data_IF_759557224925
#
_entry.id   IF_759557224925
#
_cell.length_a   1.000
_cell.length_b   1.000
_cell.length_c   1.000
_cell.angle_alpha   90.00
_cell.angle_beta   90.00
_cell.angle_gamma   90.00
#
_symmetry.space_group_name_H-M   'P 1'
#
loop_
_entity.id
_entity.type
_entity.pdbx_description
1 polymer ?
#
# COMPACT_ATOMS: atom_id res chain seq x y z
N UNK A 1 16.94 -21.62 -17.62
CA UNK A 1 16.12 -21.13 -17.84
C UNK A 1 14.79 -21.80 -16.84
N UNK A 2 14.68 -20.83 -16.02
CA UNK A 2 13.54 -20.90 -14.73
C UNK A 2 12.30 -20.83 -15.26
N UNK A 3 11.92 -22.38 -15.40
CA UNK A 3 10.02 -23.01 -15.90
C UNK A 3 9.64 -22.21 -14.59
N UNK A 4 8.96 -21.16 -14.77
CA UNK A 4 8.05 -20.37 -14.05
C UNK A 4 6.73 -20.61 -14.56
N UNK A 5 5.90 -21.79 -14.17
CA UNK A 5 4.03 -21.69 -14.84
C UNK A 5 4.06 -23.24 -13.88
N UNK A 6 3.57 -23.01 -12.93
CA UNK A 6 2.50 -23.99 -12.45
C UNK A 6 2.03 -23.45 -10.77
N UNK A 7 1.09 -23.56 -10.31
CA UNK A 7 0.84 -23.05 -9.04
C UNK A 7 0.41 -21.40 -8.77
N UNK A 8 -0.83 -21.12 -9.16
CA UNK A 8 -1.15 -19.68 -9.02
C UNK A 8 -2.58 -19.73 -8.40
N UNK A 9 -2.75 -20.75 -8.18
CA UNK A 9 -4.68 -20.82 -7.74
C UNK A 9 -4.90 -21.01 -6.37
N UNK A 10 -3.92 -20.88 -5.41
CA UNK A 10 -4.18 -20.67 -3.78
C UNK A 10 -4.18 -19.26 -3.06
N UNK A 11 -5.03 -18.53 -3.26
CA UNK A 11 -5.65 -17.74 -2.08
C UNK A 11 -4.41 -16.61 -1.66
N UNK A 12 -4.00 -15.76 -2.14
CA UNK A 12 -3.51 -14.49 -1.80
C UNK A 12 -4.02 -13.46 -2.63
N UNK A 13 -4.66 -12.42 -1.97
CA UNK A 13 -5.18 -11.35 -2.55
C UNK A 13 -4.82 -11.16 -3.68
N UNK A 14 -5.71 -11.27 -5.51
CA UNK A 14 -4.57 -10.97 -6.51
C UNK A 14 -4.78 -9.30 -6.89
N UNK A 15 -3.08 -8.71 -6.76
CA UNK A 15 -2.41 -7.58 -6.54
C UNK A 15 -2.52 -7.70 -8.48
N UNK A 16 -3.45 -6.83 -9.16
CA UNK A 16 -3.38 -6.52 -10.60
C UNK A 16 -3.06 -5.09 -11.11
N UNK A 17 -1.81 -5.07 -11.70
CA UNK A 17 -1.10 -3.65 -12.08
C UNK A 17 -1.37 -3.35 -13.67
N UNK A 18 -2.40 -1.90 -13.67
CA UNK A 18 -2.00 -1.90 -15.14
C UNK A 18 -1.70 -0.66 -15.42
N UNK A 19 -0.74 -0.07 -16.23
CA UNK A 19 -0.87 1.37 -17.05
C UNK A 19 -1.22 2.02 -17.59
N UNK A 20 -2.71 2.43 -17.84
CA UNK A 20 -3.57 2.65 -18.39
C UNK A 20 -3.41 3.43 -19.73
N UNK A 21 -2.37 4.98 -19.08
CA UNK A 21 -2.23 5.83 -20.02
C UNK A 21 -1.02 6.37 -19.63
N UNK A 22 -0.45 7.66 -20.22
CA UNK A 22 0.22 8.36 -19.91
C UNK A 22 -0.06 9.98 -20.35
N UNK A 23 0.39 10.31 -19.31
CA UNK A 23 0.15 12.56 -19.62
C UNK A 23 1.65 12.48 -19.81
N UNK A 24 1.44 13.20 -21.07
CA UNK A 24 2.93 13.97 -21.76
C UNK A 24 2.78 15.19 -21.19
N UNK A 25 3.66 16.74 -20.42
CA UNK A 25 3.82 17.54 -20.47
C UNK A 25 5.15 17.99 -21.05
N UNK A 26 5.64 19.26 -21.94
CA UNK A 26 6.78 19.83 -22.49
C UNK A 26 8.09 19.19 -21.91
N UNK A 27 8.14 18.56 -20.58
CA UNK A 27 9.39 18.14 -19.58
C UNK A 27 9.18 16.90 -19.22
N UNK A 28 8.08 16.26 -19.37
CA UNK A 28 7.92 14.82 -18.72
C UNK A 28 7.11 13.67 -19.39
N UNK A 29 7.19 12.46 -19.47
CA UNK A 29 6.10 11.67 -19.86
C UNK A 29 5.81 10.99 -18.09
N UNK A 30 4.74 11.50 -17.47
CA UNK A 30 3.97 10.82 -16.24
C UNK A 30 2.62 9.35 -16.60
N UNK A 31 3.34 8.31 -15.96
CA UNK A 31 2.43 7.25 -16.37
C UNK A 31 1.21 6.77 -15.38
N UNK A 32 0.36 6.73 -15.66
CA UNK A 32 -1.22 6.83 -15.33
C UNK A 32 -1.56 4.79 -14.38
N UNK A 33 -1.20 4.66 -13.35
CA UNK A 33 -1.14 2.91 -12.86
C UNK A 33 -2.32 2.67 -12.25
N UNK A 34 -2.93 1.85 -12.73
CA UNK A 34 -4.09 0.99 -11.79
C UNK A 34 -3.68 0.38 -11.04
N UNK A 35 -3.92 0.57 -9.51
CA UNK A 35 -3.82 -0.35 -8.74
C UNK A 35 -4.99 -1.76 -8.41
N UNK A 36 -5.35 -2.79 -8.64
CA UNK A 36 -6.26 -3.62 -7.85
C UNK A 36 -6.08 -4.30 -6.99
N UNK A 37 -6.60 -4.42 -6.24
CA UNK A 37 -6.51 -5.94 -5.00
C UNK A 37 -7.81 -6.19 -4.13
N UNK A 38 -8.24 -7.01 -4.83
CA UNK A 38 -9.94 -7.36 -4.72
C UNK A 38 -10.98 -6.60 -4.92
N UNK A 39 -11.26 -6.02 -4.52
CA UNK A 39 -12.65 -5.06 -4.52
C UNK A 39 -12.34 -3.64 -4.80
N UNK A 40 -11.22 -3.27 -3.91
CA UNK A 40 -9.93 -2.14 -3.93
C UNK A 40 -9.96 -1.63 -5.02
N UNK A 41 -9.50 -0.51 -5.93
CA UNK A 41 -8.69 0.06 -7.02
C UNK A 41 -8.43 1.08 -7.04
N UNK A 42 -7.30 1.78 -6.96
CA UNK A 42 -7.08 3.09 -7.01
C UNK A 42 -6.03 3.65 -8.27
N UNK A 43 -5.26 5.23 -8.35
CA UNK A 43 -4.52 5.21 -9.48
C UNK A 43 -3.30 5.97 -8.81
N UNK A 44 -2.19 5.64 -9.21
CA UNK A 44 -1.02 6.00 -8.64
C UNK A 44 -0.35 6.97 -10.11
N UNK A 45 0.24 7.59 -9.84
CA UNK A 45 0.97 8.37 -11.18
C UNK A 45 2.62 8.08 -10.65
N UNK A 46 3.43 8.13 -11.78
CA UNK A 46 5.09 8.06 -11.98
C UNK A 46 5.53 8.56 -12.84
N UNK A 47 6.26 9.17 -12.86
CA UNK A 47 7.60 9.77 -13.97
C UNK A 47 8.24 8.10 -14.03
N UNK A 48 8.59 7.55 -15.65
CA UNK A 48 10.20 6.75 -15.73
C UNK A 48 11.31 6.77 -13.89
N UNK A 49 11.51 8.45 -14.23
CA UNK A 49 12.84 8.44 -13.52
C UNK A 49 12.61 8.10 -11.76
N UNK A 50 11.30 7.67 -11.20
CA UNK A 50 10.54 7.39 -10.03
C UNK A 50 10.73 6.11 -10.17
N UNK A 51 10.58 5.44 -11.36
CA UNK A 51 10.42 3.81 -11.64
C UNK A 51 12.14 3.73 -11.60
N UNK A 52 13.05 4.06 -11.83
CA UNK A 52 14.57 4.02 -12.28
C UNK A 52 14.67 4.18 -10.50
N UNK A 53 14.45 5.17 -9.62
CA UNK A 53 14.70 5.20 -8.34
C UNK A 53 14.20 3.81 -7.70
N UNK A 54 13.20 3.63 -7.80
CA UNK A 54 12.68 2.26 -7.11
C UNK A 54 13.37 1.43 -7.35
N UNK A 55 14.04 1.13 -8.79
CA UNK A 55 14.39 -0.12 -9.28
C UNK A 55 16.14 -0.41 -8.34
N UNK A 56 16.83 1.33 -8.48
CA UNK A 56 17.79 0.67 -8.09
C UNK A 56 17.82 0.48 -6.25
N UNK A 57 16.75 1.11 -5.70
CA UNK A 57 16.54 0.64 -4.28
C UNK A 57 16.42 -0.76 -4.02
N UNK A 58 15.67 -1.67 -5.30
CA UNK A 58 15.40 -2.66 -4.79
C UNK A 58 16.65 -3.66 -5.37
N UNK A 59 16.83 -3.54 -6.44
CA UNK A 59 17.93 -3.93 -6.35
C UNK A 59 19.14 -4.04 -5.99
N UNK A 60 19.52 -2.81 -5.16
CA UNK A 60 20.58 -3.12 -3.65
C UNK A 60 20.12 -4.01 -2.59
N UNK A 61 18.84 -4.09 -2.81
CA UNK A 61 18.54 -5.13 -1.27
C UNK A 61 17.48 -6.83 -1.92
N UNK A 62 17.64 -6.95 -3.28
CA UNK A 62 16.30 -7.88 -3.55
C UNK A 62 17.36 -8.49 -4.52
N UNK A 63 18.76 -8.19 -4.97
CA UNK A 63 19.36 -8.58 -6.10
C UNK A 63 18.61 -8.65 -7.80
N UNK A 64 18.02 -7.63 -7.59
CA UNK A 64 17.00 -7.70 -9.30
C UNK A 64 18.34 -7.48 -10.22
N UNK A 65 17.66 -8.28 -11.26
CA UNK A 65 18.48 -7.70 -12.89
C UNK A 65 17.94 -6.57 -13.34
N UNK A 66 19.10 -5.74 -13.63
CA UNK A 66 19.33 -4.46 -13.98
C UNK A 66 18.30 -4.53 -15.47
N UNK A 67 18.50 -5.74 -16.30
CA UNK A 67 17.56 -5.73 -17.14
C UNK A 67 15.93 -5.78 -17.13
N UNK A 68 15.34 -6.19 -15.88
CA UNK A 68 14.00 -5.67 -15.92
C UNK A 68 13.72 -5.20 -16.19
N UNK A 69 14.19 -3.31 -15.86
CA UNK A 69 13.74 -1.98 -16.41
C UNK A 69 14.08 -1.58 -17.56
N UNK A 70 12.58 -1.28 -18.84
CA UNK A 70 12.94 -0.49 -19.62
C UNK A 70 14.60 0.59 -19.22
N UNK A 71 15.63 0.46 -20.30
CA UNK A 71 16.46 1.60 -20.50
C UNK A 71 15.88 3.05 -20.92
N UNK A 72 16.97 3.90 -19.93
CA UNK A 72 17.08 5.42 -19.99
C UNK A 72 16.74 5.59 -21.77
N UNK A 73 16.35 6.79 -22.09
CA UNK A 73 16.37 7.21 -23.38
C UNK A 73 16.75 8.54 -24.06
N UNK A 74 17.72 9.14 -24.18
CA UNK A 74 18.06 10.73 -23.85
C UNK A 74 17.59 11.46 -25.06
N UNK A 75 17.21 11.12 -26.45
CA UNK A 75 16.69 11.71 -27.24
C UNK A 75 15.58 11.00 -27.94
N UNK A 76 14.20 11.71 -28.49
CA UNK A 76 13.06 11.37 -28.53
C UNK A 76 12.41 10.27 -27.30
N UNK A 77 12.86 11.08 -26.58
CA UNK A 77 11.89 10.01 -25.00
C UNK A 77 10.85 10.44 -24.97
N UNK A 78 9.57 11.01 -25.44
CA UNK A 78 8.52 11.64 -25.65
C UNK A 78 7.44 11.67 -26.95
N UNK A 79 8.67 10.84 -27.63
CA UNK A 79 7.75 10.20 -29.37
C UNK A 79 6.69 9.51 -29.04
N UNK A 80 5.57 9.24 -28.82
CA UNK A 80 4.11 8.67 -29.00
C UNK A 80 3.86 7.18 -28.75
N UNK A 81 5.25 7.01 -29.76
CA UNK A 81 5.60 5.48 -30.35
C UNK A 81 6.15 5.11 -29.75
N UNK A 82 7.07 5.73 -28.75
CA UNK A 82 8.32 5.03 -27.82
C UNK A 82 7.10 5.33 -26.20
N UNK A 83 6.59 6.36 -26.35
CA UNK A 83 5.69 6.05 -24.95
C UNK A 83 4.94 4.75 -24.80
N UNK A 84 4.41 4.46 -26.27
CA UNK A 84 3.41 3.25 -25.54
C UNK A 84 4.12 2.05 -25.64
N UNK A 85 5.81 2.29 -26.50
CA UNK A 85 6.12 0.82 -26.35
C UNK A 85 6.71 1.05 -24.48
N UNK A 86 7.14 1.78 -24.17
CA UNK A 86 7.77 1.82 -22.33
C UNK A 86 6.34 1.60 -21.71
N UNK A 87 5.49 2.17 -21.85
CA UNK A 87 4.32 2.01 -20.84
C UNK A 87 3.92 0.43 -20.86
N UNK A 88 4.10 -0.13 -22.06
CA UNK A 88 3.78 -1.57 -22.42
C UNK A 88 5.25 -2.62 -21.03
N UNK A 89 6.50 -1.80 -21.40
CA UNK A 89 7.47 -2.55 -20.81
C UNK A 89 7.28 -2.30 -18.83
N UNK A 90 7.07 -1.19 -18.37
CA UNK A 90 6.85 -0.78 -17.30
C UNK A 90 5.55 -1.38 -16.84
N UNK A 91 4.41 -1.94 -17.82
CA UNK A 91 3.87 -2.36 -17.05
C UNK A 91 3.99 -4.03 -16.99
N UNK A 92 4.83 -5.10 -17.95
CA UNK A 92 4.96 -6.03 -17.22
C UNK A 92 6.50 -5.53 -16.35
N UNK A 93 7.19 -4.84 -15.99
CA UNK A 93 8.33 -3.99 -15.07
C UNK A 93 7.42 -4.73 -13.45
N UNK A 94 6.58 -3.39 -13.76
CA UNK A 94 5.62 -3.43 -12.35
C UNK A 94 5.03 -4.63 -12.03
N UNK A 95 3.95 -5.66 -13.08
CA UNK A 95 3.52 -7.13 -12.64
C UNK A 95 4.73 -8.05 -12.19
N UNK A 96 5.79 -8.12 -12.79
CA UNK A 96 7.12 -9.24 -12.48
C UNK A 96 7.51 -8.81 -10.78
N UNK A 97 7.68 -7.91 -10.79
CA UNK A 97 8.21 -7.46 -9.29
C UNK A 97 6.88 -8.08 -8.54
N UNK A 98 5.26 -6.64 -8.68
CA UNK A 98 4.33 -7.22 -7.37
C UNK A 98 4.59 -8.81 -7.44
N UNK A 99 4.45 -9.27 -8.34
CA UNK A 99 4.51 -10.69 -8.47
C UNK A 99 5.77 -12.12 -7.23
N UNK A 100 6.83 -11.17 -7.53
CA UNK A 100 8.31 -11.24 -7.23
C UNK A 100 8.60 -11.76 -6.04
N UNK A 101 8.03 -10.21 -5.40
CA UNK A 101 7.67 -10.03 -4.13
C UNK A 101 6.63 -9.98 -2.95
N UNK A 102 5.84 -10.84 -3.56
CA UNK A 102 3.90 -10.75 -3.32
C UNK A 102 4.29 -11.14 -1.15
N UNK A 103 5.33 -11.75 -1.42
CA UNK A 103 5.66 -12.18 -0.04
C UNK A 103 5.69 -11.62 1.52
N UNK A 104 6.80 -10.63 0.69
CA UNK A 104 7.65 -9.86 1.67
C UNK A 104 7.55 -8.61 0.55
N UNK A 105 6.36 -7.79 0.68
CA UNK A 105 6.33 -6.36 0.02
C UNK A 105 7.39 -5.43 0.58
N UNK A 106 8.42 -5.05 -0.11
CA UNK A 106 9.51 -4.00 0.25
C UNK A 106 8.30 -2.28 0.78
N UNK A 107 9.01 -2.09 1.67
CA UNK A 107 8.67 -0.52 2.00
C UNK A 107 8.50 0.67 0.74
N UNK A 108 9.31 0.78 -0.23
CA UNK A 108 9.62 1.11 -1.25
C UNK A 108 8.76 1.42 -2.39
N UNK A 109 8.39 -0.44 -2.50
CA UNK A 109 7.16 -0.95 -3.49
C UNK A 109 5.81 -0.86 -2.42
N UNK A 110 5.66 -0.77 -1.41
CA UNK A 110 4.73 -0.26 -0.96
C UNK A 110 4.18 1.08 -1.56
N UNK A 111 4.89 2.08 -0.46
CA UNK A 111 4.50 3.48 -1.04
C UNK A 111 4.75 4.42 -2.65
N UNK A 112 5.55 3.47 -3.24
CA UNK A 112 5.02 3.55 -4.58
C UNK A 112 4.03 2.74 -5.40
N UNK A 113 3.79 2.59 -4.90
CA UNK A 113 2.32 1.68 -5.37
C UNK A 113 1.10 1.98 -4.29
N UNK A 114 1.26 2.92 -3.54
CA UNK A 114 0.29 3.60 -2.35
C UNK A 114 -0.29 2.57 -1.87
N UNK A 115 0.40 1.49 -1.13
CA UNK A 115 -0.34 -0.20 -0.57
C UNK A 115 -0.94 0.68 0.92
N UNK A 116 0.24 1.49 1.54
CA UNK A 116 0.10 2.25 2.74
C UNK A 116 -1.46 3.16 3.01
N UNK A 117 -1.39 3.03 1.78
CA UNK A 117 -2.95 4.20 1.93
C UNK A 117 -4.49 3.07 1.66
N UNK A 118 -4.14 2.02 1.31
CA UNK A 118 -5.52 1.60 0.43
C UNK A 118 -5.58 -0.19 0.52
N UNK A 119 -4.28 -0.42 0.87
CA UNK A 119 -3.97 -1.75 1.15
C UNK A 119 -4.14 -2.54 2.13
N UNK A 120 -5.40 -3.89 2.87
CA UNK A 120 -5.28 -3.88 4.35
C UNK A 120 -3.52 -4.33 5.16
N UNK A 121 -2.84 -5.10 4.22
CA UNK A 121 -1.48 -5.24 4.55
C UNK A 121 -0.37 -4.00 4.78
N UNK A 122 -0.63 -3.30 4.01
CA UNK A 122 0.57 -1.61 3.94
C UNK A 122 -0.35 -0.86 5.03
N UNK A 123 -1.47 -0.90 4.86
CA UNK A 123 -2.58 0.45 6.13
C UNK A 123 -2.03 -0.28 7.54
N UNK A 124 -1.81 -1.53 7.52
CA UNK A 124 -1.97 -2.38 9.24
C UNK A 124 -0.40 -1.95 9.66
N UNK A 125 0.38 -2.46 8.71
CA UNK A 125 2.14 -2.03 9.08
C UNK A 125 2.52 -0.21 9.04
N UNK A 126 1.56 0.08 8.33
CA UNK A 126 2.00 1.42 9.02
C UNK A 126 1.39 2.20 9.41
N UNK A 127 0.22 1.51 10.12
CA UNK A 127 -0.50 1.68 11.81
C UNK A 127 0.52 1.20 13.30
N UNK A 128 1.02 -0.10 12.64
CA UNK A 128 1.94 -0.45 13.72
C UNK A 128 3.34 -0.07 13.62
N UNK A 129 3.86 0.60 12.70
CA UNK A 129 5.34 1.34 12.84
C UNK A 129 4.76 2.55 13.24
N UNK A 130 3.75 3.20 13.56
CA UNK A 130 3.28 4.12 14.07
C UNK A 130 2.86 4.06 15.75
N UNK A 131 2.29 3.50 16.11
CA UNK A 131 1.97 2.99 17.26
C UNK A 131 3.59 2.27 17.78
N UNK A 132 4.31 1.25 17.32
CA UNK A 132 5.64 1.11 17.61
C UNK A 132 6.46 2.42 18.27
N UNK A 133 6.46 3.37 17.21
CA UNK A 133 7.03 4.63 17.67
C UNK A 133 6.66 5.82 18.18
N UNK A 134 5.79 5.87 19.03
CA UNK A 134 4.66 6.61 19.45
C UNK A 134 3.31 6.47 20.61
N UNK A 135 3.21 4.94 20.36
CA UNK A 135 2.15 4.59 21.07
C UNK A 135 1.97 4.15 22.29
N UNK A 136 3.27 4.68 23.59
CA UNK A 136 3.35 4.94 24.71
C UNK A 136 3.18 6.50 24.85
N UNK A 137 3.36 7.18 24.05
CA UNK A 137 3.31 8.92 24.25
C UNK A 137 2.00 8.97 24.05
N UNK A 138 1.29 8.18 22.98
CA UNK A 138 0.01 8.60 22.50
C UNK A 138 -0.77 7.43 23.80
N UNK A 139 -0.46 6.94 24.59
CA UNK A 139 -1.47 6.03 25.54
C UNK A 139 -1.63 7.15 26.92
N UNK A 140 -0.22 8.47 27.24
CA UNK A 140 -0.09 9.30 28.51
C UNK A 140 -0.63 10.08 27.86
N UNK A 141 -1.03 10.71 27.08
CA UNK A 141 -2.03 11.63 26.22
C UNK A 141 -3.16 11.57 26.82
N UNK A 142 -4.46 12.96 27.18
CA UNK A 142 -5.01 12.84 27.09
C UNK A 142 -6.11 13.28 26.11
N UNK A 143 -5.44 13.28 24.49
CA UNK A 143 -6.00 13.71 23.41
C UNK A 143 -6.45 11.99 23.37
N UNK A 144 -7.18 12.38 21.79
CA UNK A 144 -8.01 11.28 21.34
C UNK A 144 -7.17 10.51 20.79
N UNK A 145 -6.81 9.64 20.56
CA UNK A 145 -6.09 8.86 19.45
C UNK A 145 -7.34 8.66 18.28
N UNK A 146 -6.44 9.29 17.08
CA UNK A 146 -7.12 9.07 15.73
C UNK A 146 -7.28 8.48 14.68
N UNK A 147 -8.25 7.80 14.19
CA UNK A 147 -8.71 6.84 13.36
C UNK A 147 -9.40 7.02 12.21
N UNK A 148 -8.75 6.51 11.31
CA UNK A 148 -10.00 6.42 10.21
C UNK A 148 -10.77 5.70 10.07
N UNK A 149 -12.04 5.03 9.37
CA UNK A 149 -12.56 4.28 8.97
C UNK A 149 -12.47 2.89 8.68
N UNK A 150 -11.51 3.21 7.65
CA UNK A 150 -10.52 2.41 6.72
C UNK A 150 -9.27 1.72 7.38
N UNK A 151 -8.71 2.77 8.09
CA UNK A 151 -7.55 1.84 9.63
C UNK A 151 -8.51 0.76 10.55
N UNK A 152 -9.84 1.06 11.08
CA UNK A 152 -10.32 0.41 11.64
C UNK A 152 -10.78 -1.11 10.80
N UNK A 153 -11.02 -0.61 9.64
CA UNK A 153 -11.56 -1.93 8.59
C UNK A 153 -10.39 -2.89 7.93
N UNK A 154 -9.23 -2.05 7.52
CA UNK A 154 -8.15 -2.83 7.56
C UNK A 154 -8.04 -3.54 8.94
N UNK A 155 -7.65 -3.25 10.11
CA UNK A 155 -6.93 -3.89 10.98
C UNK A 155 -8.19 -5.24 11.55
N UNK A 156 -9.57 -5.08 11.23
CA UNK A 156 -10.58 -6.10 11.60
C UNK A 156 -10.86 -7.10 10.85
N UNK A 157 -10.49 -6.99 9.19
CA UNK A 157 -10.25 -7.64 7.90
C UNK A 157 -9.09 -8.65 8.17
N UNK A 158 -7.64 -7.56 8.77
CA UNK A 158 -6.28 -8.29 8.76
C UNK A 158 -6.53 -9.22 9.85
N UNK A 159 -6.90 -9.21 11.13
CA UNK A 159 -7.60 -10.56 11.81
C UNK A 159 -8.22 -11.52 11.60
N UNK A 160 -9.02 -11.44 10.38
CA UNK A 160 -9.89 -12.82 10.23
C UNK A 160 -8.71 -13.11 9.08
N UNK A 161 -7.84 -13.23 8.50
CA UNK A 161 -6.35 -13.93 8.18
C UNK A 161 -5.77 -14.96 8.77
N UNK A 162 -5.76 -15.82 8.77
CA UNK A 162 -4.80 -16.66 9.37
C UNK A 162 -3.74 -16.56 8.76
N UNK A 163 -2.59 -15.50 9.08
CA UNK A 163 -1.43 -15.34 8.75
C UNK A 163 -1.07 -14.65 10.57
N UNK A 164 0.31 -14.58 10.20
CA UNK A 164 0.65 -14.21 11.98
C UNK A 164 1.03 -12.64 12.05
N UNK A 165 1.17 -12.30 12.84
CA UNK A 165 0.95 -10.81 13.41
C UNK A 165 2.07 -10.24 12.61
N UNK A 166 3.37 -10.77 12.36
CA UNK A 166 4.82 -10.41 12.02
C UNK A 166 4.82 -10.91 10.94
N UNK A 167 4.48 -10.98 9.45
CA UNK A 167 4.55 -11.60 8.09
C UNK A 167 6.25 -10.58 7.53
N UNK A 168 6.28 -9.71 7.86
CA UNK A 168 7.53 -8.56 7.40
C UNK A 168 8.76 -9.31 7.71
N UNK A 169 9.07 -9.43 8.87
CA UNK A 169 10.50 -10.17 9.53
C UNK A 169 11.07 -8.64 10.21
N UNK A 170 9.86 -7.42 10.06
CA UNK A 170 9.90 -6.36 10.75
C UNK A 170 9.44 -5.97 12.06
N UNK A 171 10.00 -5.78 13.25
CA UNK A 171 9.38 -5.98 14.08
C UNK A 171 8.32 -4.81 14.38
N UNK A 172 9.02 -3.57 14.11
CA UNK A 172 8.33 -2.40 14.22
C UNK A 172 6.73 -2.58 13.19
N UNK A 173 6.81 -3.54 11.99
CA UNK A 173 5.70 -3.50 11.75
C UNK A 173 4.55 -4.79 12.46
N UNK A 174 4.91 -4.94 13.49
CA UNK A 174 4.41 -6.19 13.72
C UNK A 174 2.84 -5.64 14.28
N UNK A 175 2.14 -6.35 13.93
CA UNK A 175 0.31 -5.98 14.70
C UNK A 175 0.33 -5.98 16.00
N UNK A 176 1.13 -7.07 16.87
CA UNK A 176 1.03 -6.60 18.42
C UNK A 176 1.22 -5.51 18.85
N UNK A 177 1.65 -4.45 17.64
CA UNK A 177 1.56 -2.96 18.41
C UNK A 177 0.20 -2.24 18.39
N UNK A 178 -0.19 -2.65 17.62
CA UNK A 178 -1.91 -2.10 17.26
C UNK A 178 -2.75 -2.81 18.36
N UNK A 179 -2.42 -3.88 18.43
CA UNK A 179 -3.43 -4.77 18.96
C UNK A 179 -3.01 -4.09 21.29
N UNK A 180 -2.04 -4.70 21.37
CA UNK A 180 -1.58 -3.46 22.91
C UNK A 180 -1.80 -2.41 22.91
N UNK A 181 -1.73 -1.39 21.57
CA UNK A 181 -2.31 -0.03 21.69
C UNK A 181 -3.95 0.17 22.41
N UNK A 182 -4.66 -0.99 20.91
CA UNK A 182 -6.12 -0.45 21.13
C UNK A 182 -6.36 -0.92 22.50
N UNK A 183 -6.37 -2.13 22.95
CA UNK A 183 -6.88 -2.83 24.31
C UNK A 183 -6.83 -1.16 25.78
N UNK A 184 -5.71 -0.85 25.51
CA UNK A 184 -5.38 0.29 26.41
C UNK A 184 -5.93 1.61 26.01
N UNK A 185 -6.42 1.86 24.80
CA UNK A 185 -6.84 3.21 24.65
C UNK A 185 -8.26 3.59 24.93
N UNK A 186 -8.30 4.67 25.60
CA UNK A 186 -9.21 5.14 26.35
C UNK A 186 -10.07 6.32 25.87
N UNK A 187 -9.26 7.21 24.65
CA UNK A 187 -10.47 8.15 23.74
C UNK A 187 -9.70 8.08 22.42
N UNK A 188 -10.90 7.80 21.90
CA UNK A 188 -10.59 7.80 20.54
C UNK A 188 -11.78 8.10 19.82
N UNK A 189 -11.13 8.99 18.64
CA UNK A 189 -12.00 10.17 17.33
C UNK A 189 -11.71 9.08 16.34
N UNK A 190 -12.87 8.77 15.52
CA UNK A 190 -12.80 8.07 14.36
C UNK A 190 -13.14 9.15 13.43
N UNK A 191 -12.62 9.57 12.52
CA UNK A 191 -12.49 10.22 11.17
C UNK A 191 -13.00 9.36 10.31
N UNK A 192 -14.13 9.48 9.42
CA UNK A 192 -14.70 9.76 8.42
C UNK A 192 -14.62 10.33 7.12
N UNK A 193 -14.24 10.13 5.53
CA UNK A 193 -14.55 11.35 4.80
C UNK A 193 -15.88 11.06 3.83
N UNK A 194 -16.92 11.69 3.62
CA UNK A 194 -18.13 11.40 2.46
C UNK A 194 -17.42 10.82 1.37
N UNK A 195 -16.25 11.48 0.72
CA UNK A 195 -16.16 11.12 -0.55
C UNK A 195 -15.02 9.66 -0.58
N UNK A 196 -15.07 8.82 -1.62
CA UNK A 196 -13.92 7.62 -2.11
C UNK A 196 -12.28 8.87 -1.39
N UNK A 197 -11.66 7.83 -0.63
CA UNK A 197 -10.59 7.75 -0.48
C UNK A 197 -9.80 8.50 -1.24
N UNK A 198 -9.07 9.05 -0.97
CA UNK A 198 -8.06 9.88 -2.73
C UNK A 198 -8.31 9.58 -3.82
N UNK A 199 -7.34 8.36 -4.28
CA UNK A 199 -8.08 8.15 -6.08
C UNK A 199 -8.60 7.29 -5.92
N UNK A 200 -9.00 6.00 -4.98
CA UNK A 200 -9.84 4.75 -5.18
C UNK A 200 -11.17 5.13 -5.26
N UNK A 201 -11.73 3.29 -5.44
CA UNK A 201 -13.26 3.50 -5.03
C UNK A 201 -13.66 2.99 -3.55
N UNK A 202 -12.80 3.42 -2.62
CA UNK A 202 -13.08 3.18 -1.30
C UNK A 202 -13.96 3.93 -0.54
N UNK A 203 -15.14 3.25 -0.23
CA UNK A 203 -16.23 4.57 0.23
C UNK A 203 -16.17 4.38 2.19
N UNK A 204 -15.34 5.19 2.94
CA UNK A 204 -15.31 4.96 4.12
C UNK A 204 -16.30 4.76 5.00
N UNK A 205 -17.29 4.73 4.82
CA UNK A 205 -18.92 5.18 5.25
C UNK A 205 -19.04 3.88 4.64
N UNK A 206 -19.33 3.10 3.75
CA UNK A 206 -19.57 1.79 3.99
C UNK A 206 -18.65 0.74 4.31
N UNK A 207 -17.68 1.00 4.81
CA UNK A 207 -16.62 -0.10 5.52
C UNK A 207 -17.18 -0.71 6.62
N UNK A 208 -17.26 -2.64 6.90
CA UNK A 208 -17.45 -2.44 8.58
C UNK A 208 -16.49 -2.33 9.28
N UNK A 209 -16.60 -2.34 10.69
CA UNK A 209 -15.47 -2.39 11.25
C UNK A 209 -15.74 -2.65 12.86
N UNK A 210 -14.86 -3.57 13.48
CA UNK A 210 -14.97 -4.22 14.87
C UNK A 210 -14.39 -3.28 16.27
N UNK A 211 -15.35 -2.50 16.67
CA UNK A 211 -14.77 -1.91 18.20
C UNK A 211 -14.86 -2.39 19.31
N UNK A 212 -15.02 -4.14 19.20
CA UNK A 212 -14.88 -4.92 20.38
C UNK A 212 -13.61 -4.83 21.25
N UNK A 213 -12.82 -4.67 19.74
CA UNK A 213 -11.08 -4.91 20.37
C UNK A 213 -10.64 -4.13 21.37
N UNK A 214 -11.46 -2.59 21.47
CA UNK A 214 -11.00 -1.72 22.59
C UNK A 214 -11.56 -1.60 23.75
N UNK A 215 -10.76 -2.67 24.44
CA UNK A 215 -11.44 -3.21 25.63
C UNK A 215 -11.32 -2.17 26.91
N UNK A 216 -10.21 -0.53 26.94
CA UNK A 216 -10.59 0.22 27.77
C UNK A 216 -11.17 1.32 27.52
N UNK A 217 -11.83 1.54 25.82
CA UNK A 217 -12.45 2.38 25.72
C UNK A 217 -13.89 3.26 26.37
N UNK A 218 -13.31 4.79 27.21
CA UNK A 218 -14.13 5.22 27.58
C UNK A 218 -14.80 6.58 27.01
N UNK A 219 -13.80 7.43 25.76
CA UNK A 219 -14.58 8.47 25.28
C UNK A 219 -14.63 8.00 23.39
N UNK A 220 -15.68 8.32 22.97
CA UNK A 220 -15.76 7.77 21.55
C UNK A 220 -16.91 9.43 20.86
N UNK A 221 -15.56 9.74 19.80
CA UNK A 221 -16.40 10.87 19.28
C UNK A 221 -16.22 10.30 17.61
N UNK A 222 -16.99 10.93 16.53
CA UNK A 222 -17.00 10.44 15.50
C UNK A 222 -17.59 11.90 14.69
N UNK A 223 -16.12 11.80 13.81
CA UNK A 223 -16.24 13.21 12.84
C UNK A 223 -16.16 12.44 11.57
N UNK A 224 -16.97 13.74 10.43
CA UNK A 224 -17.62 13.83 9.66
C UNK A 224 -16.77 14.80 8.61
N UNK A 225 -15.71 14.37 7.98
CA UNK A 225 -14.81 15.32 7.12
C UNK A 225 -15.76 15.79 5.56
#
# INVERSE_FOLDING_TARGET
MAHFGKDLDDFKGSRCIRINSAEQTEQFTVYVITVNCGSHTWTVKHRYSEFYDLHEKLTASYKLDKSLLPPKKLFGNQSESFVKKRQRELEIYLQTIVLYLAQHVPTCLAYFLDFDKYEIHGITQSMAEDLYNRGETLLYSKEPYEATTLQLYSLTERLKLPEPTCESGDVKKDLGHILDFITRCKHLKIVCEKEPVGTSNILMNKVPYDLTLFKSLQTLTVSID
#
